data_IF_111829498644
#
_entry.id   IF_111829498644
#
_cell.length_a   1.000
_cell.length_b   1.000
_cell.length_c   1.000
_cell.angle_alpha   90.00
_cell.angle_beta   90.00
_cell.angle_gamma   90.00
#
_symmetry.space_group_name_H-M   'P 1'
#
loop_
_entity.id
_entity.type
_entity.pdbx_description
1 polymer ?
#
# COMPACT_ATOMS: atom_id res chain seq x y z
N UNK A 1 6.35 1.98 -25.65
CA UNK A 1 6.60 0.74 -27.04
C UNK A 1 5.88 0.78 -27.80
N UNK A 2 5.06 0.72 -28.17
CA UNK A 2 3.94 1.15 -29.46
C UNK A 2 4.79 2.15 -30.16
N UNK A 3 4.45 3.19 -29.71
CA UNK A 3 5.34 4.22 -30.46
C UNK A 3 6.83 4.11 -31.26
N UNK A 4 7.35 3.16 -30.51
CA UNK A 4 8.86 2.80 -30.78
C UNK A 4 8.45 1.58 -32.03
N UNK A 5 7.53 0.85 -31.38
CA UNK A 5 7.55 -0.21 -32.96
C UNK A 5 6.99 0.57 -34.20
N UNK A 6 6.15 1.17 -33.99
CA UNK A 6 5.57 2.17 -35.39
C UNK A 6 6.55 3.16 -35.51
N UNK A 7 7.53 3.35 -35.15
CA UNK A 7 8.52 4.40 -35.89
C UNK A 7 9.83 3.07 -36.39
N UNK A 8 9.59 1.87 -36.17
CA UNK A 8 10.23 0.43 -36.99
C UNK A 8 12.20 0.79 -35.73
N UNK A 9 12.01 1.10 -34.66
CA UNK A 9 12.91 0.82 -33.62
C UNK A 9 13.14 -0.30 -33.47
N UNK A 10 14.37 -0.73 -33.34
CA UNK A 10 15.24 -2.20 -33.52
C UNK A 10 14.99 -2.66 -32.38
N UNK A 11 14.98 -4.12 -31.90
CA UNK A 11 14.94 -4.72 -30.47
C UNK A 11 15.92 -4.06 -29.38
N UNK A 12 17.64 -3.82 -29.82
CA UNK A 12 18.47 -3.01 -28.89
C UNK A 12 18.22 -1.12 -28.62
N UNK A 13 17.11 -0.91 -29.51
CA UNK A 13 16.93 0.30 -29.33
C UNK A 13 15.47 0.77 -28.32
N UNK A 14 14.84 -0.20 -28.53
CA UNK A 14 14.05 -0.30 -27.49
C UNK A 14 14.17 -1.01 -26.37
N UNK A 15 14.85 -1.94 -26.30
CA UNK A 15 15.93 -2.45 -25.40
C UNK A 15 15.89 -1.09 -24.13
N UNK A 16 17.28 -0.76 -24.98
CA UNK A 16 17.69 0.52 -24.40
C UNK A 16 16.65 1.37 -23.65
N UNK A 17 15.36 2.24 -24.57
CA UNK A 17 14.62 2.72 -23.61
C UNK A 17 13.73 2.30 -22.07
N UNK A 18 13.83 1.30 -21.98
CA UNK A 18 13.54 0.41 -21.02
C UNK A 18 14.07 0.19 -20.18
N UNK A 19 15.54 0.15 -20.13
CA UNK A 19 16.75 0.10 -19.29
C UNK A 19 16.63 1.53 -18.68
N UNK A 20 16.76 2.77 -19.47
CA UNK A 20 16.66 3.35 -18.91
C UNK A 20 15.24 3.96 -17.89
N UNK A 21 14.46 3.88 -17.75
CA UNK A 21 13.10 3.87 -17.52
C UNK A 21 13.67 2.98 -16.10
N UNK A 22 14.21 1.50 -16.09
CA UNK A 22 14.68 1.21 -15.03
C UNK A 22 16.03 1.60 -13.92
N UNK A 23 16.54 2.11 -14.47
CA UNK A 23 17.85 3.05 -14.41
C UNK A 23 17.71 4.42 -13.82
N UNK A 24 16.35 4.84 -13.82
CA UNK A 24 15.89 6.53 -13.07
C UNK A 24 14.59 5.63 -12.19
N UNK A 25 14.08 4.57 -12.41
CA UNK A 25 13.74 4.18 -11.10
C UNK A 25 13.85 3.27 -10.18
N UNK A 26 15.03 3.19 -10.18
CA UNK A 26 16.36 2.39 -9.64
C UNK A 26 16.05 3.29 -8.03
N UNK A 27 16.51 2.67 -6.95
CA UNK A 27 16.21 3.40 -5.83
C UNK A 27 14.80 3.74 -5.35
N UNK A 28 14.15 4.93 -5.59
CA UNK A 28 12.93 4.87 -5.44
C UNK A 28 11.52 3.74 -5.35
N UNK A 29 11.46 2.89 -6.22
CA UNK A 29 10.89 1.61 -6.41
C UNK A 29 11.50 0.45 -5.10
N UNK A 30 12.77 0.55 -4.72
CA UNK A 30 12.96 -0.50 -3.91
C UNK A 30 12.62 -0.03 -2.60
N UNK A 31 12.50 1.63 -2.44
CA UNK A 31 11.84 2.02 -0.71
C UNK A 31 10.81 1.60 -1.16
N UNK A 32 9.91 1.84 -2.25
CA UNK A 32 8.30 1.47 -2.52
C UNK A 32 8.10 0.37 -1.73
N UNK A 33 8.69 -0.49 -2.44
CA UNK A 33 8.56 -2.03 -2.60
C UNK A 33 8.72 -2.79 -0.76
N UNK A 34 9.91 -2.46 -0.23
CA UNK A 34 10.17 -2.28 0.94
C UNK A 34 9.49 -1.81 2.24
N UNK A 35 8.52 -0.41 1.62
CA UNK A 35 7.88 0.36 2.96
C UNK A 35 6.31 -0.81 2.60
N UNK A 36 6.47 -1.17 1.27
CA UNK A 36 4.89 -1.70 1.03
C UNK A 36 4.91 -2.77 1.84
N UNK A 37 5.91 -3.46 1.46
CA UNK A 37 5.68 -4.95 2.15
C UNK A 37 6.00 -4.98 3.98
N UNK A 38 6.87 -4.15 4.48
CA UNK A 38 6.74 -3.83 5.35
C UNK A 38 5.81 -3.79 6.77
N UNK A 39 4.51 -2.76 6.04
CA UNK A 39 3.61 -1.88 6.26
C UNK A 39 2.52 -2.99 5.91
N UNK A 40 2.27 -3.84 4.98
CA UNK A 40 1.53 -5.09 4.86
C UNK A 40 1.80 -6.31 6.02
N UNK A 41 2.65 -6.12 5.96
CA UNK A 41 3.31 -7.70 7.13
C UNK A 41 3.00 -7.31 8.79
N UNK A 42 3.41 -5.95 8.47
CA UNK A 42 3.23 -5.21 10.05
C UNK A 42 1.58 -5.37 10.36
N UNK A 43 0.68 -5.09 9.67
CA UNK A 43 -0.69 -4.66 9.54
C UNK A 43 -1.08 -5.99 9.71
N UNK A 44 -0.78 -7.42 8.95
CA UNK A 44 -1.81 -8.52 8.68
C UNK A 44 -0.96 -9.12 10.50
N UNK A 45 0.15 -9.40 10.71
CA UNK A 45 0.30 -9.32 11.75
C UNK A 45 -0.15 -8.78 13.14
N UNK A 46 -0.40 -7.71 12.90
CA UNK A 46 -1.98 -7.23 13.96
C UNK A 46 -2.80 -7.73 14.16
N UNK A 47 -3.74 -7.87 12.52
CA UNK A 47 -4.97 -8.29 12.57
C UNK A 47 -4.74 -10.03 13.19
N UNK A 48 -3.96 -10.73 12.98
CA UNK A 48 -3.29 -12.01 13.36
C UNK A 48 -3.70 -11.74 14.89
N UNK A 49 -2.78 -11.19 15.61
CA UNK A 49 -2.73 -10.77 17.04
C UNK A 49 -4.08 -10.50 17.45
N UNK A 50 -4.76 -9.50 17.08
CA UNK A 50 -6.48 -8.99 17.82
C UNK A 50 -7.22 -10.08 17.43
N UNK A 51 -7.24 -11.37 16.23
CA UNK A 51 -8.34 -12.14 16.28
C UNK A 51 -8.08 -13.32 17.38
N UNK A 52 -6.54 -13.49 17.76
CA UNK A 52 -5.67 -14.45 18.73
C UNK A 52 -6.05 -13.94 19.99
N UNK A 53 -6.28 -12.76 19.98
CA UNK A 53 -6.86 -11.96 21.48
C UNK A 53 -7.74 -12.66 22.21
N UNK A 54 -8.89 -13.02 21.23
CA UNK A 54 -10.19 -13.21 21.39
C UNK A 54 -11.13 -12.11 22.19
N UNK A 55 -10.51 -10.81 22.00
CA UNK A 55 -10.75 -9.37 22.69
C UNK A 55 -11.46 -8.60 22.01
N UNK A 56 -10.83 -8.53 21.05
CA UNK A 56 -10.71 -7.44 19.50
C UNK A 56 -11.79 -7.79 18.81
N UNK A 57 -12.96 -6.91 19.40
CA UNK A 57 -14.25 -6.77 17.62
C UNK A 57 -14.32 -6.19 17.02
N UNK A 58 -13.44 -5.29 17.15
CA UNK A 58 -13.26 -4.41 16.02
C UNK A 58 -12.28 -3.29 16.11
N UNK A 59 -12.13 -2.94 14.51
CA UNK A 59 -10.57 -2.36 13.53
C UNK A 59 -11.14 -0.94 13.77
N UNK A 60 -9.65 0.06 13.95
CA UNK A 60 -10.18 1.35 13.22
C UNK A 60 -8.88 1.18 12.06
N UNK A 61 -9.12 2.21 11.18
CA UNK A 61 -8.03 2.71 9.97
C UNK A 61 -7.63 3.83 10.62
N UNK A 62 -6.24 3.68 11.23
CA UNK A 62 -5.24 5.20 11.19
C UNK A 62 -4.38 5.80 10.66
N UNK A 63 -4.17 7.01 10.45
CA UNK A 63 -2.93 7.63 9.23
C UNK A 63 -2.69 8.64 10.29
N UNK A 64 -1.49 8.73 9.86
CA UNK A 64 -0.86 10.16 10.76
C UNK A 64 -0.99 11.19 9.75
N UNK A 65 -2.22 12.01 10.20
CA UNK A 65 -2.52 13.11 9.30
C UNK A 65 -1.64 14.07 8.71
N UNK A 66 -0.94 14.12 8.02
CA UNK A 66 0.39 14.81 7.58
C UNK A 66 0.06 15.40 6.13
N UNK A 67 1.18 15.83 5.69
CA UNK A 67 1.47 16.66 4.42
C UNK A 67 1.82 15.76 3.25
N UNK A 68 1.80 14.85 3.83
CA UNK A 68 2.15 13.02 3.12
C UNK A 68 1.17 12.13 2.74
N UNK A 69 0.23 12.37 3.56
CA UNK A 69 -0.87 11.33 3.55
C UNK A 69 -2.08 12.09 2.24
N UNK A 70 -2.41 10.76 1.35
CA UNK A 70 -2.99 11.35 0.67
C UNK A 70 -4.33 11.48 0.92
N UNK A 71 -5.52 11.79 -0.52
CA UNK A 71 -6.86 11.94 0.09
C UNK A 71 -7.86 10.67 0.29
N UNK A 72 -7.27 9.63 -0.22
CA UNK A 72 -7.68 8.11 -0.22
C UNK A 72 -8.02 7.68 1.03
N UNK A 73 -6.08 7.54 1.85
CA UNK A 73 -6.14 7.33 2.99
C UNK A 73 -7.01 8.20 4.18
N UNK A 74 -6.71 9.75 3.62
CA UNK A 74 -7.05 10.38 4.85
C UNK A 74 -9.07 9.87 4.73
N UNK A 75 -9.38 10.28 3.50
CA UNK A 75 -10.83 9.82 3.86
C UNK A 75 -11.68 8.77 4.58
N UNK A 76 -10.23 7.50 4.38
CA UNK A 76 -10.67 6.17 5.41
C UNK A 76 -9.89 6.75 6.99
N UNK A 77 -9.64 7.77 7.04
CA UNK A 77 -8.92 7.79 8.58
C UNK A 77 -10.20 7.73 9.67
N UNK A 78 -10.17 6.96 10.53
CA UNK A 78 -11.29 7.01 11.94
C UNK A 78 -12.13 6.17 11.56
N UNK A 79 -12.47 5.24 10.29
CA UNK A 79 -13.34 3.90 10.32
C UNK A 79 -12.85 3.09 10.72
N UNK A 80 -14.33 2.29 11.28
CA UNK A 80 -14.58 1.89 12.79
C UNK A 80 -15.40 0.47 12.03
N UNK A 81 -14.69 -0.58 11.27
CA UNK A 81 -15.33 -1.94 11.28
C UNK A 81 -15.09 -3.06 12.21
N UNK A 82 -15.85 -4.37 11.68
CA UNK A 82 -15.61 -5.74 12.90
C UNK A 82 -14.50 -5.92 12.18
N UNK A 83 -13.78 -6.74 13.14
CA UNK A 83 -12.15 -7.44 12.88
C UNK A 83 -12.30 -8.16 11.57
N UNK A 84 -12.77 -8.62 10.86
CA UNK A 84 -13.18 -9.59 9.78
C UNK A 84 -13.75 -8.58 8.44
N UNK A 85 -14.70 -7.52 8.64
CA UNK A 85 -15.02 -6.92 7.81
C UNK A 85 -13.66 -5.75 6.54
N UNK A 86 -13.87 -5.88 6.06
CA UNK A 86 -13.06 -4.73 5.25
C UNK A 86 -13.29 -3.60 5.41
N UNK A 87 -12.45 -2.76 5.23
CA UNK A 87 -12.52 -1.28 4.94
C UNK A 87 -13.45 -0.88 3.96
N UNK A 88 -13.96 0.55 3.85
CA UNK A 88 -14.50 1.39 2.98
C UNK A 88 -13.52 1.35 1.50
N UNK A 89 -12.29 1.00 1.58
CA UNK A 89 -11.38 1.52 0.35
C UNK A 89 -11.31 -0.46 -0.02
N UNK A 90 -11.85 -1.48 0.39
CA UNK A 90 -11.75 -2.72 0.07
C UNK A 90 -10.86 -3.59 0.26
N UNK A 91 -10.25 -3.25 1.71
CA UNK A 91 -9.13 -4.32 1.96
C UNK A 91 -9.41 -4.43 3.43
N UNK A 92 -8.94 -5.53 3.81
CA UNK A 92 -8.91 -5.43 5.29
C UNK A 92 -7.81 -5.08 6.55
N UNK A 93 -7.01 -4.66 5.95
CA UNK A 93 -6.19 -3.73 6.84
C UNK A 93 -4.92 -2.72 5.74
N UNK A 94 -4.35 -1.91 5.97
CA UNK A 94 -3.34 -1.17 5.00
C UNK A 94 -1.96 -2.02 4.85
N UNK A 95 -1.70 -1.99 3.73
CA UNK A 95 -1.61 -1.00 2.48
C UNK A 95 -3.06 -0.76 1.70
N UNK A 96 -3.52 0.44 1.58
CA UNK A 96 -4.49 0.78 0.57
C UNK A 96 -3.87 0.97 -0.89
N UNK A 97 -2.58 1.42 -0.88
CA UNK A 97 -1.79 1.60 -2.19
C UNK A 97 -0.30 1.76 -1.73
N UNK A 98 0.50 1.64 -3.02
CA UNK A 98 1.80 1.63 -2.91
C UNK A 98 2.42 2.98 -1.97
N UNK A 99 3.37 3.12 -1.23
CA UNK A 99 3.80 3.72 -0.11
C UNK A 99 3.01 4.07 0.97
N UNK A 100 2.09 3.48 0.69
CA UNK A 100 0.92 3.67 2.41
C UNK A 100 1.62 3.41 3.62
N UNK A 101 1.16 4.21 4.30
CA UNK A 101 1.69 4.72 5.71
C UNK A 101 0.71 4.42 6.97
N UNK A 102 -0.37 4.01 6.78
CA UNK A 102 -1.66 4.00 7.76
C UNK A 102 -1.58 2.57 8.44
N UNK A 103 -2.29 2.38 9.72
CA UNK A 103 -2.11 1.34 10.18
C UNK A 103 -3.47 1.12 10.95
N UNK A 104 -3.81 0.03 11.49
CA UNK A 104 -5.18 -0.72 12.25
C UNK A 104 -4.63 -0.60 13.53
N UNK A 105 -5.49 0.02 14.50
CA UNK A 105 -6.05 -0.20 15.97
C UNK A 105 -7.07 -0.83 16.41
N UNK A 106 -7.11 -1.72 17.55
CA UNK A 106 -7.79 -2.04 18.19
C UNK A 106 -8.76 -1.33 18.90
N UNK A 107 -9.69 -1.43 18.87
CA UNK A 107 -10.90 -0.99 19.30
C UNK A 107 -11.88 -1.62 20.08
N UNK A 108 -11.47 -1.45 21.37
CA UNK A 108 -11.83 -2.20 22.90
C UNK A 108 -13.15 -1.53 23.68
N UNK A 109 -13.60 -2.41 23.94
CA UNK A 109 -15.33 -1.83 24.58
C UNK A 109 -15.07 -2.42 26.07
#
# INVERSE_FOLDING_TARGET
LAEGVSRGEKIPSLASRVSSVYDEAKGYRAVRIARTETIAASNQGALQAYDQSGVVEKKEWYCAIDERTCEECSAMHGEVVKLHDNFSGGVDAPPLHPDCRCTILPVLE
#
